data_IF_704016299644
#
_entry.id   IF_704016299644
#
_cell.length_a   1.000
_cell.length_b   1.000
_cell.length_c   1.000
_cell.angle_alpha   90.00
_cell.angle_beta   90.00
_cell.angle_gamma   90.00
#
_symmetry.space_group_name_H-M   'P 1'
#
loop_
_entity.id
_entity.type
_entity.pdbx_description
1 polymer ?
#
# COMPACT_ATOMS: atom_id res chain seq x y z
N UNK A 1 16.99 -11.06 -4.66
CA UNK A 1 15.31 -11.29 -4.39
C UNK A 1 14.15 -10.36 -3.67
N UNK A 2 13.30 -9.91 -4.48
CA UNK A 2 12.41 -8.92 -3.95
C UNK A 2 11.76 -9.05 -2.40
N UNK A 3 11.04 -7.95 -1.55
CA UNK A 3 10.76 -8.37 -0.39
C UNK A 3 9.08 -9.16 -0.32
N UNK A 4 8.97 -9.35 0.51
CA UNK A 4 7.54 -10.45 0.73
C UNK A 4 6.34 -9.45 0.49
N UNK A 5 6.28 -8.42 0.23
CA UNK A 5 5.53 -7.10 -0.43
C UNK A 5 5.31 -7.56 -1.96
N UNK A 6 6.37 -6.57 -2.15
CA UNK A 6 6.95 -6.84 -4.08
C UNK A 6 6.17 -8.54 -4.69
N UNK A 7 6.83 -9.76 -3.83
CA UNK A 7 6.07 -10.91 -3.96
C UNK A 7 4.86 -10.95 -4.21
N UNK A 8 4.18 -10.10 -2.89
CA UNK A 8 2.27 -10.80 -2.89
C UNK A 8 2.05 -9.91 -4.25
N UNK A 9 2.56 -8.50 -4.08
CA UNK A 9 2.02 -7.55 -5.35
C UNK A 9 1.79 -8.27 -6.89
N UNK A 10 3.31 -9.03 -6.79
CA UNK A 10 3.50 -9.73 -8.27
C UNK A 10 2.73 -10.87 -8.18
N UNK A 11 2.21 -11.92 -7.04
CA UNK A 11 1.40 -12.58 -7.14
C UNK A 11 0.11 -12.37 -7.74
N UNK A 12 -0.30 -11.29 -6.89
CA UNK A 12 -1.92 -10.77 -7.16
C UNK A 12 -2.10 -10.45 -8.47
N UNK A 13 -1.62 -9.69 -8.73
CA UNK A 13 -1.38 -8.76 -10.20
C UNK A 13 -1.19 -9.96 -11.30
N UNK A 14 -0.30 -10.30 -11.30
CA UNK A 14 0.22 -11.81 -12.41
C UNK A 14 0.42 -11.04 -13.53
N UNK A 15 -0.37 -11.16 -14.91
CA UNK A 15 0.20 -10.52 -16.41
C UNK A 15 0.10 -9.02 -16.60
N UNK A 16 -0.60 -8.57 -15.67
CA UNK A 16 -0.43 -6.55 -15.99
C UNK A 16 0.93 -6.20 -15.12
N UNK A 17 1.63 -6.82 -14.55
CA UNK A 17 2.65 -6.26 -14.07
C UNK A 17 3.58 -5.80 -14.89
N UNK A 18 4.39 -4.35 -15.19
CA UNK A 18 5.11 -3.78 -15.76
C UNK A 18 6.57 -4.11 -15.47
N UNK A 19 7.48 -4.44 -16.38
CA UNK A 19 9.40 -4.11 -15.42
C UNK A 19 9.52 -2.71 -15.75
N UNK A 20 9.21 -1.47 -16.04
CA UNK A 20 9.62 -0.46 -16.72
C UNK A 20 8.33 0.22 -17.13
N UNK A 21 8.36 1.68 -17.06
CA UNK A 21 7.30 2.90 -17.23
C UNK A 21 8.07 3.24 -18.57
N UNK A 22 6.84 3.20 -19.95
CA UNK A 22 7.01 3.66 -21.08
C UNK A 22 5.76 4.47 -21.71
N UNK A 23 5.65 4.97 -22.56
CA UNK A 23 4.54 6.12 -23.19
C UNK A 23 5.18 6.84 -23.99
N UNK A 24 4.31 7.34 -25.35
CA UNK A 24 4.14 8.71 -25.53
C UNK A 24 3.61 9.79 -24.85
N UNK A 25 4.42 11.19 -24.94
CA UNK A 25 3.71 12.10 -24.77
C UNK A 25 2.94 12.78 -25.57
N UNK A 26 1.48 13.13 -25.26
CA UNK A 26 0.50 13.69 -26.02
C UNK A 26 0.82 15.40 -26.06
N UNK A 27 0.53 15.42 -27.59
CA UNK A 27 0.28 16.86 -27.60
C UNK A 27 -1.12 17.23 -27.83
N UNK A 28 -1.71 18.10 -27.82
CA UNK A 28 -3.49 18.41 -28.32
C UNK A 28 -3.16 19.92 -28.14
N UNK A 29 -3.84 20.37 -28.99
CA UNK A 29 -3.63 21.99 -29.60
C UNK A 29 -4.40 22.74 -28.12
N UNK A 30 -3.69 23.48 -27.87
CA UNK A 30 -4.94 24.25 -26.71
C UNK A 30 -4.41 23.11 -25.18
N UNK A 31 -3.82 22.26 -24.95
CA UNK A 31 -3.77 21.88 -23.51
C UNK A 31 -2.21 21.69 -23.26
N UNK A 32 -1.64 21.65 -22.62
CA UNK A 32 -0.48 20.98 -21.47
C UNK A 32 -0.48 19.72 -22.21
N UNK A 33 1.42 19.51 -22.70
CA UNK A 33 1.35 17.70 -22.94
C UNK A 33 0.84 16.46 -21.13
N UNK A 34 0.63 15.78 -21.85
CA UNK A 34 0.22 14.57 -20.99
C UNK A 34 1.38 13.36 -21.14
N UNK A 35 1.56 12.87 -20.13
CA UNK A 35 2.12 11.29 -20.50
C UNK A 35 0.69 10.42 -20.85
N UNK A 36 1.09 9.36 -21.47
CA UNK A 36 0.19 8.41 -21.68
C UNK A 36 0.10 7.93 -20.25
N UNK A 37 -0.77 7.06 -20.05
CA UNK A 37 -0.77 6.32 -18.34
C UNK A 37 0.22 5.17 -18.34
N UNK A 38 0.41 5.97 -16.58
CA UNK A 38 1.29 4.86 -16.07
C UNK A 38 0.86 4.41 -14.38
N UNK A 39 2.01 4.16 -13.63
CA UNK A 39 2.22 3.60 -12.29
C UNK A 39 2.12 2.67 -12.07
N UNK A 40 1.89 2.38 -11.04
CA UNK A 40 1.35 1.28 -9.99
C UNK A 40 0.34 0.94 -9.22
N UNK A 41 0.53 -0.03 -7.84
CA UNK A 41 0.49 -0.64 -7.25
C UNK A 41 1.34 -0.49 -6.05
N UNK A 42 0.96 0.01 -4.77
CA UNK A 42 2.04 -0.19 -3.68
C UNK A 42 1.90 -0.76 -2.18
N UNK A 43 2.30 -1.18 -1.48
CA UNK A 43 1.92 -1.53 -0.19
C UNK A 43 3.41 -1.51 1.25
N UNK A 44 2.83 -1.50 2.48
CA UNK A 44 3.22 -1.17 3.42
C UNK A 44 2.68 -2.29 4.24
N UNK A 45 3.44 -2.96 4.72
CA UNK A 45 3.45 -4.24 5.86
C UNK A 45 4.10 -4.18 7.18
N UNK A 46 3.79 -4.92 8.42
CA UNK A 46 4.34 -4.92 9.12
C UNK A 46 4.71 -6.63 10.38
N UNK A 47 6.27 -6.34 10.39
CA UNK A 47 6.61 -7.76 10.93
C UNK A 47 6.00 -7.93 12.30
N UNK A 48 4.81 -9.13 12.56
CA UNK A 48 4.18 -9.14 13.56
C UNK A 48 4.57 -10.91 14.47
N UNK A 49 5.14 -11.22 15.44
CA UNK A 49 4.64 -12.32 16.02
C UNK A 49 2.86 -12.80 16.31
N UNK A 50 2.68 -14.34 16.06
CA UNK A 50 1.54 -14.43 15.60
C UNK A 50 0.48 -14.13 17.46
N UNK A 51 1.63 -14.26 18.32
CA UNK A 51 1.09 -13.97 19.62
C UNK A 51 0.80 -12.66 19.40
N UNK A 52 1.02 -11.67 19.17
CA UNK A 52 0.81 -9.85 19.21
C UNK A 52 0.38 -9.48 17.99
N UNK A 53 -0.33 -10.24 16.90
CA UNK A 53 -1.30 -9.90 15.89
C UNK A 53 -2.54 -9.36 16.62
N UNK A 54 -3.34 -10.19 17.09
CA UNK A 54 -4.58 -9.94 17.48
C UNK A 54 -4.66 -8.53 18.17
N UNK A 55 -3.74 -8.20 19.08
CA UNK A 55 -3.53 -7.10 20.15
C UNK A 55 -3.69 -5.72 18.98
N UNK A 56 -2.21 -6.29 18.25
CA UNK A 56 -2.13 -4.94 17.34
C UNK A 56 -3.37 -4.53 16.43
N UNK A 57 -3.93 -6.04 15.95
CA UNK A 57 -5.33 -5.29 14.79
C UNK A 57 -6.19 -4.58 15.90
N UNK A 58 -6.69 -4.93 17.21
CA UNK A 58 -7.77 -4.36 17.85
C UNK A 58 -7.90 -3.10 18.19
N UNK A 59 -6.35 -2.69 18.32
CA UNK A 59 -5.59 -1.13 18.81
C UNK A 59 -5.85 -0.12 17.50
N UNK A 60 -6.03 -0.72 16.38
CA UNK A 60 -6.50 0.00 14.88
C UNK A 60 -8.19 -0.34 14.58
N UNK A 61 -8.70 -0.92 15.20
CA UNK A 61 -9.98 -1.72 14.81
C UNK A 61 -10.81 -0.72 14.14
N UNK A 62 -10.69 0.32 14.72
CA UNK A 62 -11.39 1.60 14.32
C UNK A 62 -10.90 2.34 13.09
N UNK A 63 -10.10 1.53 12.28
CA UNK A 63 -9.62 2.48 11.35
C UNK A 63 -10.90 1.42 10.34
N UNK A 64 -10.95 0.74 10.17
CA UNK A 64 -11.54 -0.42 9.62
C UNK A 64 -12.95 -1.04 10.07
N UNK A 65 -13.86 -0.67 10.68
CA UNK A 65 -14.63 -1.28 11.25
C UNK A 65 -15.40 -2.25 10.91
N UNK A 66 -15.23 -2.83 9.46
CA UNK A 66 -15.88 -4.14 8.84
C UNK A 66 -15.31 -5.16 8.41
N UNK A 67 -13.54 -4.95 8.84
CA UNK A 67 -12.43 -5.74 8.60
C UNK A 67 -12.59 -6.53 10.03
N UNK A 68 -12.39 -8.18 9.67
CA UNK A 68 -12.17 -8.51 11.12
C UNK A 68 -10.76 -9.53 11.59
N UNK A 69 -10.58 -9.73 12.48
CA UNK A 69 -9.07 -10.01 13.08
C UNK A 69 -9.10 -11.44 11.88
N UNK A 70 -9.66 -12.24 11.53
CA UNK A 70 -9.35 -13.39 11.00
C UNK A 70 -9.66 -13.19 9.50
N UNK A 71 -10.13 -11.93 8.68
CA UNK A 71 -9.69 -11.88 7.78
C UNK A 71 -8.27 -10.76 7.50
N UNK A 72 -7.38 -10.70 8.45
CA UNK A 72 -6.45 -9.72 8.70
C UNK A 72 -5.68 -11.05 8.41
N UNK A 73 -4.82 -11.29 7.40
CA UNK A 73 -3.95 -12.76 7.34
C UNK A 73 -2.93 -11.91 6.76
N UNK A 74 -1.66 -12.41 7.05
CA UNK A 74 -0.09 -12.45 6.94
C UNK A 74 0.01 -12.63 5.44
N UNK A 75 0.88 -11.86 4.59
CA UNK A 75 1.49 -11.71 3.33
C UNK A 75 2.56 -13.14 3.62
N UNK A 76 2.42 -13.85 1.86
CA UNK A 76 3.19 -15.03 1.94
C UNK A 76 2.70 -16.25 2.33
N UNK A 77 3.54 -17.52 2.39
CA UNK A 77 3.23 -18.77 2.13
C UNK A 77 3.18 -18.82 4.02
N UNK A 78 2.16 -19.74 4.78
CA UNK A 78 2.34 -20.20 6.22
C UNK A 78 3.81 -20.94 6.52
N UNK A 79 4.29 -20.42 7.57
CA UNK A 79 6.00 -20.64 8.21
C UNK A 79 7.31 -19.62 7.64
N UNK A 80 6.96 -18.52 6.48
CA UNK A 80 7.62 -17.35 6.72
C UNK A 80 7.20 -16.44 7.31
N UNK A 81 8.23 -15.21 7.72
CA UNK A 81 8.08 -14.44 8.49
C UNK A 81 6.70 -13.73 8.43
N UNK A 82 5.72 -13.44 9.44
CA UNK A 82 4.16 -13.15 9.53
C UNK A 82 4.58 -11.42 9.28
N UNK A 83 4.82 -10.90 8.22
CA UNK A 83 4.30 -9.62 7.69
C UNK A 83 2.62 -9.46 7.70
N UNK A 84 2.16 -8.53 7.64
CA UNK A 84 1.04 -8.31 7.87
C UNK A 84 0.71 -6.95 7.22
N UNK A 85 -0.43 -6.57 6.20
CA UNK A 85 -0.30 -5.36 5.47
C UNK A 85 -1.12 -4.51 6.35
N UNK A 86 -0.04 -3.10 6.26
CA UNK A 86 -1.02 -2.03 7.04
C UNK A 86 -1.61 -1.26 5.75
N UNK A 87 -1.05 -1.37 4.76
CA UNK A 87 -1.69 -0.25 3.62
C UNK A 87 -1.49 -1.02 2.70
N UNK A 88 -2.29 -0.63 0.79
CA UNK A 88 -2.56 -0.77 0.29
C UNK A 88 -3.00 0.44 -0.51
N UNK A 89 -1.65 1.10 -2.03
CA UNK A 89 -2.37 2.08 -2.88
C UNK A 89 -1.91 1.93 -3.87
N UNK A 90 -2.25 3.07 -4.54
CA UNK A 90 -1.88 3.35 -6.15
C UNK A 90 -1.39 4.83 -6.54
N UNK A 91 -0.44 4.71 -7.61
CA UNK A 91 0.01 6.20 -7.61
C UNK A 91 0.70 6.19 -9.26
N UNK A 92 0.67 7.69 -9.57
CA UNK A 92 1.53 7.47 -11.00
C UNK A 92 2.90 7.41 -10.33
N UNK A 93 3.40 8.04 -9.47
CA UNK A 93 4.72 7.84 -8.81
C UNK A 93 4.99 7.47 -7.49
N UNK A 94 5.03 5.80 -7.98
CA UNK A 94 5.07 5.06 -6.60
C UNK A 94 6.32 5.93 -5.74
N UNK A 95 7.67 5.84 -6.20
CA UNK A 95 8.95 6.74 -5.32
C UNK A 95 8.21 7.47 -4.25
N UNK A 96 7.37 8.76 -4.80
CA UNK A 96 7.02 9.54 -4.62
C UNK A 96 6.30 9.92 -3.60
N UNK A 97 5.11 8.98 -4.09
CA UNK A 97 4.05 7.94 -2.88
C UNK A 97 4.22 7.55 -1.96
N UNK A 98 5.18 6.72 -1.77
CA UNK A 98 5.93 6.02 -0.23
C UNK A 98 6.51 7.29 0.38
N UNK A 99 7.71 7.48 -0.23
CA UNK A 99 7.91 8.76 0.75
C UNK A 99 7.00 10.12 1.25
N UNK A 100 5.65 10.29 0.47
CA UNK A 100 4.78 10.67 1.17
C UNK A 100 4.36 10.28 2.22
N UNK A 101 4.36 8.93 2.37
CA UNK A 101 3.69 8.20 3.76
C UNK A 101 4.70 8.60 5.07
N UNK A 102 5.94 9.00 5.03
CA UNK A 102 6.84 8.68 6.08
C UNK A 102 6.69 10.44 6.52
N UNK A 103 5.76 11.14 5.81
CA UNK A 103 6.28 12.73 6.51
C UNK A 103 4.90 13.09 6.56
N UNK A 104 4.32 13.74 8.06
CA UNK A 104 3.55 14.46 7.73
C UNK A 104 3.02 15.88 6.83
N UNK A 105 1.75 15.54 6.13
CA UNK A 105 0.97 16.97 5.14
C UNK A 105 -0.13 16.91 5.67
N UNK A 106 -0.35 18.12 5.37
CA UNK A 106 -2.02 18.53 4.81
C UNK A 106 -2.81 17.73 4.30
N UNK A 107 -2.52 17.21 3.33
CA UNK A 107 -3.04 16.72 2.51
C UNK A 107 -3.37 14.92 3.20
N UNK A 108 -4.75 14.87 2.44
CA UNK A 108 -5.29 13.54 3.25
C UNK A 108 -5.17 12.12 2.07
N UNK A 109 -4.09 12.10 1.39
CA UNK A 109 -4.02 11.60 0.11
C UNK A 109 -3.33 10.18 0.43
N UNK A 110 -2.31 10.41 1.81
CA UNK A 110 -1.33 9.57 1.93
C UNK A 110 -1.65 8.89 3.79
N UNK A 111 -1.43 7.38 4.23
CA UNK A 111 -1.88 7.46 5.54
C UNK A 111 -0.29 7.56 5.74
N UNK A 112 -0.37 9.06 7.00
CA UNK A 112 0.99 9.49 7.96
C UNK A 112 1.33 8.67 9.07
N UNK A 113 2.45 7.99 8.26
CA UNK A 113 3.36 6.51 9.34
C UNK A 113 4.11 7.59 10.38
N UNK A 114 4.42 8.60 10.19
CA UNK A 114 4.86 9.11 11.16
C UNK A 114 4.49 9.93 12.15
N UNK A 115 3.39 10.09 12.37
CA UNK A 115 2.00 9.81 13.48
C UNK A 115 1.67 9.06 14.07
N UNK A 116 2.05 7.71 13.86
CA UNK A 116 1.81 6.60 14.29
C UNK A 116 3.09 6.38 15.10
N UNK A 117 3.15 6.51 16.65
CA UNK A 117 3.79 6.58 17.44
C UNK A 117 4.47 5.20 17.99
N UNK A 118 3.12 4.06 17.82
CA UNK A 118 2.83 2.62 18.23
C UNK A 118 3.68 2.03 17.39
N UNK A 119 4.56 2.26 16.20
CA UNK A 119 5.34 2.05 15.19
C UNK A 119 6.37 2.27 15.49
N UNK A 120 7.37 2.91 16.30
CA UNK A 120 8.65 3.03 16.63
C UNK A 120 9.21 1.86 16.97
N UNK A 121 10.56 1.52 16.35
CA UNK A 121 10.91 0.59 16.23
C UNK A 121 10.13 -0.69 16.34
N UNK A 122 9.36 -1.25 15.32
CA UNK A 122 8.75 -2.23 14.38
C UNK A 122 9.51 -2.37 13.11
N UNK A 123 9.53 -3.68 12.75
CA UNK A 123 10.21 -4.11 11.39
C UNK A 123 9.03 -3.29 10.28
N UNK A 124 9.11 -2.77 9.93
CA UNK A 124 7.92 -2.05 8.48
C UNK A 124 8.53 -2.11 7.14
N UNK A 125 7.97 -2.83 6.43
CA UNK A 125 8.59 -2.91 4.81
C UNK A 125 7.96 -2.19 4.03
N UNK A 126 8.07 -1.97 3.02
CA UNK A 126 7.57 -1.46 1.73
C UNK A 126 7.67 -1.75 0.65
N UNK A 127 6.60 -2.06 -0.86
CA UNK A 127 7.28 -2.19 -1.64
C UNK A 127 6.07 -1.59 -2.97
N UNK A 128 6.44 -1.96 -4.31
CA UNK A 128 6.01 -1.25 -5.44
C UNK A 128 6.34 -1.67 -6.61
N UNK A 129 4.62 -1.66 -7.54
CA UNK A 129 5.26 -2.38 -8.89
C UNK A 129 4.71 -1.60 -9.57
N UNK A 130 5.11 -1.38 -10.84
CA UNK A 130 4.38 -0.97 -12.29
C UNK A 130 3.34 -1.95 -12.70
N UNK A 131 1.68 -1.35 -13.02
CA UNK A 131 1.19 -2.39 -13.92
C UNK A 131 -0.05 -1.44 -14.18
N UNK A 132 -0.68 -1.71 -15.46
CA UNK A 132 -1.62 -0.84 -16.26
C UNK A 132 -2.82 -0.23 -15.67
N UNK A 133 -3.58 -1.34 -14.52
CA UNK A 133 -4.88 -1.52 -14.35
C UNK A 133 -4.98 -1.06 -12.91
N UNK A 134 -4.29 0.14 -12.25
CA UNK A 134 -3.84 0.17 -10.85
C UNK A 134 -5.13 0.19 -9.81
N UNK A 135 -6.18 1.02 -10.64
CA UNK A 135 -7.38 0.96 -9.68
C UNK A 135 -8.07 -0.75 -9.62
N UNK A 136 -8.32 -1.23 -10.44
CA UNK A 136 -8.55 -2.85 -10.71
C UNK A 136 -7.65 -3.62 -9.46
N UNK A 137 -5.95 -3.75 -9.73
CA UNK A 137 -5.18 -4.18 -8.89
C UNK A 137 -5.06 -3.90 -7.55
N UNK A 138 -5.12 -2.48 -7.03
CA UNK A 138 -5.11 -2.36 -6.06
C UNK A 138 -6.27 -2.89 -5.14
N UNK A 139 -7.53 -2.75 -5.55
CA UNK A 139 -8.48 -3.03 -4.94
C UNK A 139 -8.59 -4.70 -4.56
N UNK A 140 -7.92 -5.43 -5.72
CA UNK A 140 -7.98 -6.98 -5.86
C UNK A 140 -7.00 -7.36 -4.57
N UNK A 141 -5.62 -6.45 -4.24
CA UNK A 141 -5.17 -6.43 -2.97
C UNK A 141 -5.22 -6.68 -1.94
N UNK A 142 -6.47 -5.29 -1.83
CA UNK A 142 -7.14 -5.33 -0.44
C UNK A 142 -8.37 -6.51 -0.49
N UNK A 143 -8.90 -7.02 -1.39
CA UNK A 143 -9.96 -7.99 -1.21
C UNK A 143 -8.88 -9.41 -0.71
N UNK A 144 -8.07 -9.94 -1.49
CA UNK A 144 -7.18 -10.93 -1.01
C UNK A 144 -6.50 -10.77 0.19
N UNK A 145 -5.92 -10.02 0.71
CA UNK A 145 -4.93 -9.44 1.88
C UNK A 145 -5.34 -8.08 2.20
N UNK A 146 -6.51 -7.74 3.08
CA UNK A 146 -7.48 -6.47 3.66
C UNK A 146 -6.40 -5.82 4.90
N UNK A 147 -6.04 -4.35 4.03
CA UNK A 147 -5.16 -3.49 5.17
C UNK A 147 -5.86 -2.81 6.04
N UNK A 148 -4.75 -2.38 7.34
CA UNK A 148 -6.01 -1.91 8.43
C UNK A 148 -5.67 -0.68 8.79
N UNK A 149 -4.45 0.19 7.75
CA UNK A 149 -5.02 1.51 7.95
C UNK A 149 -5.83 2.17 6.61
N UNK A 150 -6.15 3.26 7.22
CA UNK A 150 -7.24 4.16 6.30
C UNK A 150 -6.36 5.76 6.21
N UNK A 151 -6.80 6.34 4.75
CA UNK A 151 -6.10 7.53 4.45
C UNK A 151 -7.27 8.47 5.36
N UNK A 152 -6.49 8.86 6.64
CA UNK A 152 -7.58 10.34 7.53
C UNK A 152 -7.84 12.21 7.10
N UNK A 153 -8.56 12.22 6.78
CA UNK A 153 -9.12 13.57 6.96
C UNK A 153 -8.36 14.21 7.90
N UNK A 154 -7.92 15.38 7.49
CA UNK A 154 -6.78 16.11 9.45
C UNK A 154 -8.04 17.17 9.46
N UNK A 155 -9.23 17.06 10.54
CA UNK A 155 -9.62 18.02 10.89
C UNK A 155 -9.27 19.27 11.04
N UNK A 156 -9.23 20.42 10.57
CA UNK A 156 -8.21 21.75 10.90
C UNK A 156 -9.31 21.89 12.17
N UNK A 157 -8.22 22.26 13.11
CA UNK A 157 -8.91 22.91 14.01
C UNK A 157 -8.25 24.19 13.95
#
# INVERSE_FOLDING_TARGET
MANIVVDTIIKVVGADIRNYIEGKVQWQEGNKPKLQERGGVYGIAIKLATSEAEEFFLQHKDEKKDLNFYDWIPLGEKGLENYYPLYWGKDINLGFRLFEHMKSSKSTASVQLDQRTDLIGRDIIYGAVFCSKNAENEKLLRQKYPDIFKTKKLKME
#
